data_IF_838622167639
#
_entry.id   IF_838622167639
#
_cell.length_a   1.000
_cell.length_b   1.000
_cell.length_c   1.000
_cell.angle_alpha   90.00
_cell.angle_beta   90.00
_cell.angle_gamma   90.00
#
_symmetry.space_group_name_H-M   'P 1'
#
loop_
_entity.id
_entity.type
_entity.pdbx_description
1 polymer ?
#
# COMPACT_ATOMS: atom_id res chain seq x y z
N UNK A 1 33.10 -2.58 0.13
CA UNK A 1 33.55 -1.40 1.48
C UNK A 1 32.15 -1.36 2.68
N UNK A 2 32.80 -1.93 3.87
CA UNK A 2 31.58 -1.67 4.64
C UNK A 2 30.99 -0.33 5.06
N UNK A 3 29.52 -0.57 5.26
CA UNK A 3 28.94 0.99 5.92
C UNK A 3 29.75 1.58 6.82
N UNK A 4 30.00 2.96 6.96
CA UNK A 4 30.28 3.69 7.77
C UNK A 4 29.27 3.31 8.92
N UNK A 5 29.89 3.22 10.26
CA UNK A 5 29.01 3.14 11.51
C UNK A 5 28.12 4.09 11.73
N UNK A 6 27.97 5.11 11.41
CA UNK A 6 27.22 6.60 11.55
C UNK A 6 25.95 5.94 10.36
N UNK A 7 25.93 5.65 9.38
CA UNK A 7 25.35 5.67 8.00
C UNK A 7 24.63 4.13 8.34
N UNK A 8 25.12 3.12 9.69
CA UNK A 8 24.04 2.03 10.11
C UNK A 8 23.46 2.48 11.06
N UNK A 9 24.07 3.35 11.96
CA UNK A 9 23.11 3.81 13.34
C UNK A 9 21.86 4.71 12.52
N UNK A 10 21.88 5.21 11.13
CA UNK A 10 21.00 5.99 10.55
C UNK A 10 19.81 4.90 10.14
N UNK A 11 20.26 4.19 9.39
CA UNK A 11 19.36 2.52 8.65
C UNK A 11 18.79 2.26 9.91
N UNK A 12 19.42 1.72 11.05
CA UNK A 12 18.53 1.16 12.13
C UNK A 12 17.79 2.05 12.88
N UNK A 13 18.09 3.34 12.41
CA UNK A 13 16.70 4.33 13.05
C UNK A 13 15.28 4.18 12.02
N UNK A 14 15.84 3.97 11.23
CA UNK A 14 14.85 4.07 9.71
C UNK A 14 13.88 2.51 9.80
N UNK A 15 14.67 1.83 10.52
CA UNK A 15 13.90 0.26 10.70
C UNK A 15 12.85 0.22 11.61
N UNK A 16 13.31 1.11 12.74
CA UNK A 16 12.33 1.13 13.78
C UNK A 16 10.98 1.99 13.13
N UNK A 17 11.15 2.66 11.88
CA UNK A 17 10.10 3.07 11.65
C UNK A 17 9.49 2.68 10.14
N UNK A 18 10.01 1.80 9.76
CA UNK A 18 9.26 0.90 8.39
C UNK A 18 9.60 -0.32 8.77
N UNK A 19 8.46 -1.05 8.67
CA UNK A 19 7.87 -2.30 9.22
C UNK A 19 7.24 -2.07 10.19
N UNK A 20 7.14 -3.57 10.81
CA UNK A 20 6.11 -4.03 12.50
C UNK A 20 4.76 -3.84 12.08
N UNK A 21 4.11 -3.44 10.58
CA UNK A 21 2.97 -2.93 10.94
C UNK A 21 2.07 -3.55 11.09
N UNK A 22 0.52 -3.33 11.54
CA UNK A 22 -0.54 -4.25 11.92
C UNK A 22 -0.86 -5.37 10.84
N UNK A 23 -1.24 -6.56 11.21
CA UNK A 23 -2.52 -7.27 10.83
C UNK A 23 -3.41 -6.91 11.25
N UNK A 24 -4.32 -6.90 10.10
CA UNK A 24 -5.60 -6.77 10.56
C UNK A 24 -6.70 -7.81 9.87
N UNK A 25 -7.58 -8.21 10.84
CA UNK A 25 -8.86 -9.14 10.23
C UNK A 25 -9.71 -8.63 10.22
N UNK A 26 -10.20 -8.91 9.02
CA UNK A 26 -11.99 -7.87 8.58
C UNK A 26 -12.69 -8.87 8.49
N UNK A 27 -13.72 -9.00 9.12
CA UNK A 27 -14.72 -9.76 8.97
C UNK A 27 -15.92 -9.49 8.22
N UNK A 28 -16.80 -10.28 7.34
CA UNK A 28 -17.26 -9.62 6.25
C UNK A 28 -18.52 -10.69 5.46
N UNK A 29 -19.41 -10.27 5.22
CA UNK A 29 -20.15 -11.10 4.35
C UNK A 29 -20.01 -10.73 2.96
N UNK A 30 -19.56 -11.99 1.96
CA UNK A 30 -20.01 -11.67 1.05
C UNK A 30 -20.95 -12.87 0.26
N UNK A 31 -21.65 -12.16 -0.89
CA UNK A 31 -22.71 -13.31 -1.08
C UNK A 31 -23.66 -13.93 -0.57
N UNK A 32 -24.08 -13.33 0.82
CA UNK A 32 -24.61 -13.64 2.20
C UNK A 32 -23.56 -15.20 3.18
N UNK A 33 -22.48 -15.24 2.84
CA UNK A 33 -21.82 -15.81 3.55
C UNK A 33 -20.30 -15.25 4.30
N UNK A 34 -20.35 -15.58 5.39
CA UNK A 34 -19.22 -15.17 6.24
C UNK A 34 -17.93 -15.50 5.50
N UNK A 35 -16.86 -14.21 5.88
CA UNK A 35 -15.60 -14.57 5.22
C UNK A 35 -14.67 -13.56 5.82
N UNK A 36 -13.29 -14.09 6.08
CA UNK A 36 -12.20 -13.13 6.69
C UNK A 36 -11.28 -12.65 5.84
N UNK A 37 -11.03 -11.54 5.75
CA UNK A 37 -9.56 -10.60 4.75
C UNK A 37 -8.47 -10.47 5.81
N UNK A 38 -7.53 -10.94 5.85
CA UNK A 38 -6.09 -10.86 6.26
C UNK A 38 -5.22 -9.52 5.47
N UNK A 39 -5.35 -8.46 6.25
CA UNK A 39 -4.85 -7.49 5.65
C UNK A 39 -3.39 -6.62 6.32
N UNK A 40 -2.14 -6.91 5.88
CA UNK A 40 -1.29 -5.41 5.85
C UNK A 40 -1.16 -4.24 6.18
N UNK A 41 -1.53 -3.22 7.58
CA UNK A 41 -1.91 -1.81 7.27
C UNK A 41 -0.29 -1.65 6.74
N UNK A 42 0.22 -1.28 5.72
CA UNK A 42 1.07 -0.96 5.04
C UNK A 42 1.06 1.21 5.05
N UNK A 43 0.10 1.98 5.43
CA UNK A 43 -0.13 3.17 5.69
C UNK A 43 1.05 3.64 7.14
N UNK A 44 1.52 2.41 7.85
CA UNK A 44 1.70 2.89 9.18
C UNK A 44 3.68 3.37 8.91
N UNK A 45 4.13 3.08 7.70
CA UNK A 45 5.18 3.10 7.79
C UNK A 45 5.61 4.37 7.45
N UNK A 46 6.89 5.22 7.39
CA UNK A 46 7.62 6.40 7.81
C UNK A 46 7.05 7.28 6.43
N UNK A 47 6.68 7.18 5.40
CA UNK A 47 6.34 8.30 4.56
C UNK A 47 4.50 7.75 4.12
N UNK A 48 4.09 6.87 4.94
CA UNK A 48 2.77 6.36 4.60
C UNK A 48 2.52 5.47 3.41
N UNK A 49 3.34 4.48 3.21
CA UNK A 49 3.08 3.79 2.00
C UNK A 49 4.01 2.60 2.12
N UNK A 50 3.69 1.25 1.50
CA UNK A 50 4.45 -0.22 1.46
C UNK A 50 6.02 0.53 0.88
N UNK A 51 6.18 1.44 -0.09
CA UNK A 51 7.12 1.84 -0.58
C UNK A 51 8.84 2.46 0.45
N UNK A 52 8.77 2.50 1.39
CA UNK A 52 9.06 2.89 2.61
C UNK A 52 10.05 1.40 2.60
N UNK A 53 9.71 0.18 2.61
CA UNK A 53 10.21 -1.05 2.60
C UNK A 53 11.27 -1.21 1.51
N UNK A 54 11.26 -1.08 0.70
CA UNK A 54 11.97 -1.03 -0.59
C UNK A 54 13.05 -0.21 -0.98
N UNK A 55 12.31 1.29 -0.42
CA UNK A 55 13.59 2.62 -0.64
C UNK A 55 14.53 2.06 0.26
N UNK A 56 14.11 1.69 1.43
CA UNK A 56 15.09 1.30 2.76
C UNK A 56 15.83 0.36 2.47
N UNK A 57 15.74 -0.82 1.57
CA UNK A 57 16.13 -2.14 1.82
C UNK A 57 16.99 -1.91 0.08
N UNK A 58 16.40 -1.06 -0.72
CA UNK A 58 17.29 -0.74 -2.14
C UNK A 58 18.83 0.38 -1.42
N UNK A 59 18.44 1.31 -0.31
CA UNK A 59 18.96 2.14 -0.23
C UNK A 59 20.40 1.73 0.76
N UNK A 60 19.95 1.11 1.70
CA UNK A 60 20.79 0.45 2.64
C UNK A 60 21.91 -0.71 2.24
N UNK A 61 21.42 -1.71 0.94
CA UNK A 61 22.06 -2.35 0.26
C UNK A 61 23.40 -1.54 -0.82
N UNK A 62 22.88 -0.47 -1.34
CA UNK A 62 23.67 0.28 -1.94
C UNK A 62 24.87 1.13 -1.32
N UNK A 63 24.48 1.47 0.04
CA UNK A 63 25.49 1.94 0.96
C UNK A 63 26.43 0.73 1.48
N UNK A 64 25.46 -0.45 1.84
CA UNK A 64 26.12 -1.82 2.17
C UNK A 64 27.67 -2.19 0.80
N UNK A 65 27.24 -2.10 -0.33
CA UNK A 65 28.14 -2.51 -1.69
C UNK A 65 28.80 -1.50 -1.63
N UNK A 66 28.52 -0.28 -1.15
CA UNK A 66 29.98 1.11 -1.53
C UNK A 66 29.36 1.17 -3.18
N UNK A 67 27.80 1.00 -3.58
CA UNK A 67 27.56 1.33 -5.26
C UNK A 67 26.74 2.94 -4.79
N UNK A 68 26.62 3.21 -3.45
CA UNK A 68 26.59 5.02 -3.37
C UNK A 68 27.29 5.38 -1.95
N UNK A 69 27.55 6.71 -2.18
CA UNK A 69 28.08 7.08 -0.71
C UNK A 69 26.87 8.85 -0.34
N UNK A 70 27.28 9.50 0.60
CA UNK A 70 26.82 10.60 0.93
C UNK A 70 27.08 11.61 -0.08
N UNK A 71 26.02 12.48 0.16
CA UNK A 71 25.98 13.24 -1.45
C UNK A 71 26.35 13.19 -2.46
N UNK A 72 25.93 11.96 -2.68
CA UNK A 72 25.81 11.62 -4.50
C UNK A 72 23.93 11.49 -4.56
N UNK A 73 23.54 11.88 -6.06
CA UNK A 73 22.04 12.20 -6.35
C UNK A 73 21.49 10.70 -6.37
N UNK A 74 20.21 10.62 -6.08
CA UNK A 74 19.13 9.48 -6.43
C UNK A 74 18.29 10.29 -7.52
N UNK A 75 18.03 8.96 -8.17
CA UNK A 75 17.05 9.73 -9.22
C UNK A 75 16.08 8.23 -9.56
N UNK A 76 14.79 8.73 -9.74
CA UNK A 76 13.82 8.00 -10.13
C UNK A 76 12.93 8.53 -11.03
N UNK A 77 12.23 7.35 -11.86
CA UNK A 77 11.29 7.65 -12.63
C UNK A 77 9.48 7.28 -12.07
N UNK A 78 8.99 8.25 -11.37
CA UNK A 78 7.69 7.78 -10.80
C UNK A 78 7.08 8.89 -10.32
N UNK A 79 5.55 8.87 -10.75
CA UNK A 79 4.64 10.07 -10.17
C UNK A 79 4.10 9.25 -8.88
N UNK A 80 4.39 8.09 -7.92
CA UNK A 80 4.08 7.61 -6.89
C UNK A 80 4.32 7.46 -5.97
N UNK A 81 3.95 6.50 -4.61
CA UNK A 81 4.63 6.31 -3.09
C UNK A 81 6.25 5.87 -2.99
N UNK A 82 6.51 5.72 -4.79
CA UNK A 82 7.86 4.94 -4.60
C UNK A 82 8.80 6.36 -4.58
N UNK A 83 8.56 7.47 -5.39
CA UNK A 83 9.24 8.71 -5.10
C UNK A 83 9.36 9.37 -3.95
N UNK A 84 7.97 9.41 -3.31
CA UNK A 84 7.57 9.97 -1.79
C UNK A 84 8.65 9.07 -0.68
N UNK A 85 8.64 7.88 -0.92
CA UNK A 85 9.31 7.06 -0.11
C UNK A 85 11.32 7.15 -0.35
N UNK A 86 11.79 7.04 -1.38
CA UNK A 86 13.22 7.66 -1.50
C UNK A 86 13.50 9.29 -1.57
N UNK A 87 12.13 10.25 -1.69
CA UNK A 87 12.67 11.77 -1.42
C UNK A 87 13.36 12.12 0.31
N UNK A 88 12.19 10.99 0.83
CA UNK A 88 12.43 11.22 2.34
C UNK A 88 13.50 10.33 3.22
N UNK A 89 13.49 8.94 2.60
CA UNK A 89 14.66 8.48 3.18
C UNK A 89 15.96 8.87 2.53
N UNK A 90 16.17 9.42 1.48
CA UNK A 90 17.49 9.86 0.94
C UNK A 90 17.84 10.92 1.79
N UNK A 91 16.84 12.49 1.74
CA UNK A 91 17.08 13.26 2.60
C UNK A 91 17.43 12.93 3.47
N UNK A 92 16.87 12.06 4.39
CA UNK A 92 17.66 11.72 5.64
C UNK A 92 18.66 11.01 6.04
N UNK A 93 19.06 10.87 4.79
CA UNK A 93 20.77 9.77 4.64
C UNK A 93 21.39 10.87 3.94
N UNK A 94 20.84 12.08 3.93
CA UNK A 94 22.08 13.26 2.77
C UNK A 94 22.07 13.05 1.83
N UNK A 95 21.22 12.02 1.08
CA UNK A 95 21.52 12.65 -0.59
C UNK A 95 20.51 12.94 -1.32
N UNK A 96 21.18 14.12 -1.93
CA UNK A 96 20.10 14.75 -3.35
C UNK A 96 19.23 13.70 -4.05
N UNK A 97 17.77 14.60 -4.33
CA UNK A 97 17.17 13.20 -4.69
C UNK A 97 16.50 13.78 -6.10
N UNK A 98 16.17 13.35 -6.95
CA UNK A 98 15.81 13.76 -8.10
C UNK A 98 14.66 12.74 -8.61
N UNK A 99 13.52 13.25 -8.85
CA UNK A 99 12.14 12.92 -9.81
C UNK A 99 12.42 13.11 -11.25
N UNK A 100 11.80 12.22 -12.50
CA UNK A 100 11.41 12.51 -13.07
C UNK A 100 9.80 11.65 -13.40
N UNK A 101 8.64 12.86 -13.88
CA UNK A 101 7.54 12.48 -13.39
C UNK A 101 6.55 12.86 -14.99
N UNK A 102 6.14 12.22 -15.87
CA UNK A 102 5.49 12.55 -17.37
C UNK A 102 4.46 13.93 -16.70
N UNK A 103 4.35 15.10 -17.50
CA UNK A 103 3.23 16.06 -17.30
C UNK A 103 1.74 15.07 -17.58
N UNK A 104 1.56 14.13 -18.41
CA UNK A 104 0.14 13.46 -18.82
C UNK A 104 0.00 12.33 -17.28
N UNK A 105 0.58 12.30 -16.67
CA UNK A 105 -0.15 11.40 -15.68
C UNK A 105 -1.47 10.57 -15.33
N UNK A 106 -2.00 9.89 -16.44
CA UNK A 106 -3.23 9.73 -15.61
C UNK A 106 -3.47 7.91 -16.02
N UNK A 107 -4.52 7.63 -15.25
CA UNK A 107 -4.98 6.19 -14.31
C UNK A 107 -4.59 5.37 -15.69
N UNK A 108 -3.63 4.14 -15.45
CA UNK A 108 -3.32 2.88 -16.23
C UNK A 108 -2.99 1.81 -15.32
N UNK A 109 -3.54 1.03 -14.58
CA UNK A 109 -2.87 -0.05 -14.59
C UNK A 109 -4.02 -1.58 -14.98
N UNK A 110 -3.35 -2.44 -15.33
CA UNK A 110 -4.12 -3.64 -15.91
C UNK A 110 -4.68 -4.15 -15.16
N UNK A 111 -6.04 -3.99 -14.76
CA UNK A 111 -7.17 -4.41 -14.07
C UNK A 111 -8.21 -5.50 -13.98
N UNK A 112 -8.10 -6.99 -13.24
CA UNK A 112 -8.97 -7.59 -12.91
C UNK A 112 -10.54 -7.36 -12.53
N UNK A 113 -10.27 -6.58 -11.75
CA UNK A 113 -11.20 -5.31 -10.98
C UNK A 113 -11.30 -4.39 -11.74
N UNK A 114 -12.62 -3.86 -11.72
CA UNK A 114 -13.02 -2.44 -12.35
C UNK A 114 -12.87 -1.47 -11.55
N UNK A 115 -12.30 -0.35 -11.78
CA UNK A 115 -11.79 1.10 -11.15
C UNK A 115 -13.33 1.34 -10.10
N UNK A 116 -13.95 1.54 -10.94
CA UNK A 116 -15.02 1.62 -9.63
C UNK A 116 -15.57 0.85 -8.96
N UNK A 117 -15.81 -0.31 -9.15
CA UNK A 117 -15.67 -1.72 -8.20
C UNK A 117 -14.62 -1.39 -7.25
N UNK A 118 -13.74 -1.06 -7.22
CA UNK A 118 -12.43 -1.40 -6.00
C UNK A 118 -12.11 0.18 -5.29
N UNK A 119 -12.95 1.61 -6.43
CA UNK A 119 -12.70 2.96 -5.31
C UNK A 119 -14.77 2.34 -4.31
N UNK A 120 -14.87 1.66 -4.94
CA UNK A 120 -16.29 1.68 -3.87
C UNK A 120 -15.74 0.79 -2.70
N UNK A 121 -15.38 -0.05 -3.11
CA UNK A 121 -14.60 -0.81 -2.13
C UNK A 121 -13.50 -0.35 -0.65
N UNK A 122 -12.31 0.43 -1.55
CA UNK A 122 -12.32 1.65 -0.92
C UNK A 122 -13.18 2.32 0.14
N UNK A 123 -14.05 2.91 -0.28
CA UNK A 123 -14.93 4.14 0.27
C UNK A 123 -15.58 3.19 1.33
N UNK A 124 -16.19 1.91 1.12
CA UNK A 124 -17.11 0.96 2.05
C UNK A 124 -15.86 0.89 2.88
N UNK A 125 -14.56 0.54 3.05
CA UNK A 125 -14.09 0.16 4.31
C UNK A 125 -13.58 1.72 4.74
N UNK A 126 -13.67 2.75 4.38
CA UNK A 126 -13.85 3.97 5.18
C UNK A 126 -14.41 4.36 5.74
N UNK A 127 -15.77 4.16 5.00
CA UNK A 127 -16.89 4.28 5.77
C UNK A 127 -17.59 3.66 6.96
N UNK A 128 -17.67 2.18 7.04
CA UNK A 128 -18.25 1.57 7.88
C UNK A 128 -16.98 0.89 8.99
N UNK A 129 -15.88 0.84 8.24
CA UNK A 129 -14.81 0.54 9.48
C UNK A 129 -13.57 1.02 9.98
N UNK A 130 -13.61 3.11 9.22
CA UNK A 130 -12.84 3.64 9.57
C UNK A 130 -11.74 3.51 8.75
N UNK A 131 -11.37 2.61 7.89
CA UNK A 131 -10.63 2.16 7.54
C UNK A 131 -10.22 3.32 6.14
N UNK A 132 -9.37 4.26 6.41
CA UNK A 132 -9.09 4.90 5.01
C UNK A 132 -8.08 4.96 3.99
N UNK A 133 -8.10 3.88 3.52
CA UNK A 133 -7.02 2.87 2.55
C UNK A 133 -7.22 3.26 1.11
N UNK A 134 -6.07 3.54 0.08
CA UNK A 134 -6.06 3.47 -1.62
C UNK A 134 -6.64 2.68 -2.42
N UNK A 135 -6.90 3.26 -3.12
CA UNK A 135 -7.51 3.35 -4.45
C UNK A 135 -7.54 0.97 -4.54
N UNK A 136 -5.96 1.29 -4.61
CA UNK A 136 -5.45 -0.38 -4.88
C UNK A 136 -5.53 -1.16 -3.77
N UNK A 137 -5.74 -1.26 -2.68
CA UNK A 137 -6.08 -1.28 -1.35
C UNK A 137 -7.49 -2.15 -1.49
N UNK A 138 -8.65 -1.43 -2.53
CA UNK A 138 -9.75 -1.71 -2.61
C UNK A 138 -9.72 -2.70 -3.68
N UNK A 139 -9.02 -2.77 -4.57
CA UNK A 139 -8.72 -4.06 -5.38
C UNK A 139 -8.00 -5.09 -5.06
N UNK A 140 -7.06 -4.99 -4.03
CA UNK A 140 -6.72 -6.37 -3.17
C UNK A 140 -7.32 -6.41 -1.95
N UNK A 141 -8.30 -6.15 -1.32
CA UNK A 141 -9.65 -6.31 -0.87
C UNK A 141 -10.72 -7.48 -1.52
N UNK A 142 -10.69 -7.24 -2.60
CA UNK A 142 -11.92 -8.00 -3.56
C UNK A 142 -10.74 -9.05 -4.14
N UNK A 143 -10.04 -8.76 -4.21
CA UNK A 143 -8.99 -9.70 -4.93
C UNK A 143 -8.26 -11.28 -3.84
N UNK A 144 -8.72 -10.98 -2.84
CA UNK A 144 -8.76 -12.03 -1.38
C UNK A 144 -10.16 -12.84 -2.04
N UNK A 145 -11.17 -12.13 -1.55
CA UNK A 145 -12.53 -12.88 -2.17
C UNK A 145 -12.79 -13.29 -3.27
N UNK A 146 -12.38 -13.21 -4.73
CA UNK A 146 -11.99 -13.96 -5.65
C UNK A 146 -10.92 -15.30 -5.46
N UNK A 147 -9.69 -14.40 -4.84
CA UNK A 147 -9.18 -15.67 -4.98
C UNK A 147 -9.55 -16.94 -3.89
N UNK A 148 -10.80 -16.74 -2.81
CA UNK A 148 -11.16 -17.61 -1.72
C UNK A 148 -12.52 -18.48 -2.46
N UNK A 149 -12.88 -17.46 -3.82
CA UNK A 149 -13.92 -18.45 -4.88
C UNK A 149 -13.24 -19.11 -5.69
N UNK A 150 -11.52 -18.82 -6.13
CA UNK A 150 -11.52 -19.75 -6.93
C UNK A 150 -10.49 -20.98 -6.61
N UNK A 151 -10.04 -20.90 -5.31
CA UNK A 151 -9.77 -21.89 -4.32
C UNK A 151 -10.94 -23.23 -3.80
N UNK A 152 -12.31 -22.55 -4.30
CA UNK A 152 -13.27 -23.32 -3.80
C UNK A 152 -13.32 -23.54 -2.33
N UNK A 153 -12.94 -22.89 -1.72
CA UNK A 153 -12.95 -22.82 -0.20
C UNK A 153 -13.13 -21.55 0.53
N UNK A 154 -14.02 -21.24 0.78
CA UNK A 154 -14.84 -20.12 1.56
C UNK A 154 -14.08 -19.91 3.23
N UNK A 155 -13.20 -20.72 3.57
CA UNK A 155 -12.58 -20.53 4.84
C UNK A 155 -11.42 -20.86 4.28
N UNK A 156 -10.46 -20.44 3.41
CA UNK A 156 -9.26 -20.23 3.12
C UNK A 156 -8.50 -19.23 3.26
N UNK A 157 -7.16 -19.08 4.20
CA UNK A 157 -6.59 -17.96 4.67
C UNK A 157 -6.04 -17.33 3.82
N UNK A 158 -6.53 -16.15 2.98
CA UNK A 158 -5.97 -15.43 2.08
C UNK A 158 -5.60 -13.89 2.87
N UNK A 159 -4.50 -14.04 2.15
CA UNK A 159 -3.84 -12.57 3.04
C UNK A 159 -3.16 -11.58 2.33
N UNK A 160 -3.26 -10.18 2.17
CA UNK A 160 -3.17 -9.22 1.40
C UNK A 160 -2.59 -8.00 1.88
N UNK A 161 -1.96 -6.85 1.46
CA UNK A 161 -1.68 -5.45 1.68
C UNK A 161 -2.68 -4.25 1.50
N UNK A 162 -2.62 -3.28 2.38
CA UNK A 162 -3.21 -2.31 2.20
C UNK A 162 -1.88 -1.35 2.22
N UNK A 163 -1.37 -0.78 0.55
CA UNK A 163 -0.33 -0.21 0.45
C UNK A 163 -0.20 1.29 1.23
N UNK A 164 -1.53 1.84 1.13
CA UNK A 164 -1.13 3.19 1.63
C UNK A 164 -2.41 3.44 1.89
N UNK A 165 -2.69 4.55 2.54
CA UNK A 165 -3.69 5.07 3.14
C UNK A 165 -4.40 6.18 1.90
N UNK A 166 -5.55 7.08 2.34
CA UNK A 166 -6.63 7.61 1.52
C UNK A 166 -5.99 8.73 1.32
N UNK A 167 -5.11 9.57 1.98
CA UNK A 167 -4.76 10.65 2.19
C UNK A 167 -4.15 11.41 1.11
N UNK A 168 -3.57 10.55 -0.30
CA UNK A 168 -3.44 11.50 -1.33
C UNK A 168 -4.04 10.97 -1.87
N UNK A 169 -5.11 10.63 -2.10
CA UNK A 169 -6.24 10.32 -3.06
C UNK A 169 -7.55 11.37 -3.17
N UNK A 170 -7.42 12.74 -2.09
CA UNK A 170 -8.15 13.43 -1.47
C UNK A 170 -8.97 14.24 -3.09
N UNK A 171 -7.75 14.36 -3.86
CA UNK A 171 -8.18 14.77 -5.03
C UNK A 171 -8.72 14.24 -6.64
N UNK A 172 -8.94 12.78 -6.51
CA UNK A 172 -8.97 11.84 -6.88
C UNK A 172 -11.02 11.33 -6.76
N UNK A 173 -11.13 10.58 -7.78
CA UNK A 173 -12.36 9.57 -7.75
C UNK A 173 -12.43 8.92 -6.57
N UNK A 174 -11.58 8.86 -5.53
CA UNK A 174 -12.04 8.01 -4.34
C UNK A 174 -12.87 9.33 -3.70
N UNK A 175 -12.84 10.09 -3.99
CA UNK A 175 -13.58 11.35 -3.20
C UNK A 175 -15.46 11.40 -3.39
N UNK A 176 -15.61 10.72 -5.14
CA UNK A 176 -16.88 11.08 -5.58
C UNK A 176 -17.75 9.89 -5.66
N UNK A 177 -19.25 10.11 -5.88
CA UNK A 177 -19.52 8.59 -6.00
C UNK A 177 -19.45 8.07 -6.91
N UNK A 178 -18.97 7.03 -7.23
CA UNK A 178 -18.95 5.92 -8.34
C UNK A 178 -20.09 5.47 -8.90
N UNK A 179 -20.01 4.96 -10.33
CA UNK A 179 -20.79 3.92 -10.96
C UNK A 179 -20.87 2.56 -10.09
N UNK A 180 -21.99 2.28 -10.03
CA UNK A 180 -22.29 0.59 -9.31
C UNK A 180 -22.56 -0.09 -10.67
N UNK A 181 -22.30 -1.15 -10.55
CA UNK A 181 -22.76 -2.44 -11.96
C UNK A 181 -23.28 -3.74 -10.83
N UNK A 182 -24.27 -4.01 -11.59
CA UNK A 182 -24.42 -5.50 -11.10
C UNK A 182 -23.56 -6.41 -10.73
N UNK A 183 -22.28 -6.86 -11.51
CA UNK A 183 -21.16 -7.37 -11.59
C UNK A 183 -20.18 -7.09 -10.64
N UNK A 184 -20.26 -5.67 -10.12
CA UNK A 184 -19.25 -5.36 -9.01
C UNK A 184 -19.67 -5.96 -7.89
N UNK A 185 -18.17 -6.75 -7.46
CA UNK A 185 -17.94 -7.51 -6.10
C UNK A 185 -18.47 -6.58 -5.23
N UNK A 186 -18.13 -5.80 -4.97
CA UNK A 186 -18.39 -4.79 -3.78
C UNK A 186 -19.73 -4.54 -3.11
N UNK A 187 -20.78 -4.59 -4.46
CA UNK A 187 -21.87 -5.04 -3.87
C UNK A 187 -22.46 -5.54 -2.98
N UNK A 188 -21.61 -6.75 -3.30
CA UNK A 188 -22.06 -8.38 -3.09
C UNK A 188 -21.33 -8.27 -1.01
N UNK A 189 -20.79 -7.13 -0.86
CA UNK A 189 -19.89 -6.94 0.58
C UNK A 189 -20.53 -6.38 1.04
N UNK A 190 -20.66 -7.34 2.64
CA UNK A 190 -20.81 -6.45 4.07
C UNK A 190 -19.94 -6.19 4.48
N UNK A 191 -19.47 -5.53 5.11
CA UNK A 191 -18.45 -5.16 6.29
C UNK A 191 -19.23 -5.30 7.46
N UNK A 192 -18.59 -6.97 8.88
CA UNK A 192 -19.45 -6.88 9.62
C UNK A 192 -18.09 -6.16 11.08
N UNK A 193 -16.75 -6.68 10.82
CA UNK A 193 -16.22 -5.09 11.89
C UNK A 193 -14.61 -5.90 11.67
N UNK A 194 -13.43 -5.30 12.49
CA UNK A 194 -12.21 -5.29 12.09
C UNK A 194 -11.44 -5.65 13.69
N UNK A 195 -10.56 -6.54 13.70
CA UNK A 195 -9.62 -6.18 14.85
C UNK A 195 -7.67 -6.18 14.21
N UNK A 196 -7.09 -5.61 14.89
CA UNK A 196 -5.40 -5.93 14.56
C UNK A 196 -5.17 -7.34 15.37
N UNK A 197 -4.51 -8.06 14.50
CA UNK A 197 -4.12 -9.36 15.39
C UNK A 197 -2.86 -8.90 15.40
N UNK A 198 -1.92 -9.60 16.14
CA UNK A 198 -0.14 -9.59 16.49
C UNK A 198 0.42 -10.85 15.81
#
# INVERSE_FOLDING_TARGET
>A
MTINEKKSEKFNGLAALIGHTPMLEISLLYKSEARIVYAKAEYYNYSGSIKDRVACHILRQAYETGAIAEGMPIAESTSGNTGIAFAAIGAYLGNPFTIFMPDWMSKERINLIDDCDAINMSRKLARVLGLGVGISSGVNNLGVLKAQDLLGNKDAVVATVFADDNKKYLSTDLMYEQTVSADHLACDVELLGMRAIR
#
